data_IF_121465391566
#
_entry.id   IF_121465391566
#
_cell.length_a   1.000
_cell.length_b   1.000
_cell.length_c   1.000
_cell.angle_alpha   90.00
_cell.angle_beta   90.00
_cell.angle_gamma   90.00
#
_symmetry.space_group_name_H-M   'P 1'
#
loop_
_entity.id
_entity.type
_entity.pdbx_description
1 polymer ?
#
# COMPACT_ATOMS: atom_id res chain seq x y z
N UNK A 1 17.19 -2.14 12.07
CA UNK A 1 16.54 -1.17 12.03
C UNK A 1 17.27 -0.08 12.99
N UNK A 2 17.28 1.53 12.01
CA UNK A 2 17.85 2.28 12.21
C UNK A 2 17.32 3.32 13.59
N UNK A 3 16.79 2.72 14.61
CA UNK A 3 15.42 2.86 15.42
C UNK A 3 15.56 1.99 16.36
N UNK A 4 15.47 2.11 18.09
CA UNK A 4 14.99 1.16 18.96
C UNK A 4 13.39 1.10 18.73
N UNK A 5 12.86 0.03 19.52
CA UNK A 5 11.39 -0.45 19.97
C UNK A 5 10.70 0.69 20.60
N UNK A 6 11.31 1.52 20.93
CA UNK A 6 10.41 2.78 21.68
C UNK A 6 10.54 3.47 20.73
N UNK A 7 11.72 4.11 20.29
CA UNK A 7 11.37 5.30 19.29
C UNK A 7 10.91 5.04 18.12
N UNK A 8 10.12 4.14 17.72
CA UNK A 8 9.78 3.32 16.45
C UNK A 8 8.57 4.51 15.91
N UNK A 9 7.42 5.17 16.83
CA UNK A 9 6.79 5.91 16.32
C UNK A 9 7.26 7.47 15.88
N UNK A 10 8.02 7.70 16.71
CA UNK A 10 8.88 8.95 16.43
C UNK A 10 9.64 9.06 14.88
N UNK A 11 10.76 7.98 14.88
CA UNK A 11 11.03 7.60 13.26
C UNK A 11 10.00 7.61 12.21
N UNK A 12 8.84 6.39 12.54
CA UNK A 12 8.14 6.75 11.45
C UNK A 12 6.91 7.85 11.27
N UNK A 13 7.12 9.13 12.61
CA UNK A 13 6.52 10.21 12.10
C UNK A 13 7.19 11.03 11.40
N UNK A 14 8.96 11.35 12.01
CA UNK A 14 9.72 12.01 10.57
C UNK A 14 9.60 11.09 9.33
N UNK A 15 9.55 10.02 9.02
CA UNK A 15 10.00 9.25 7.84
C UNK A 15 8.75 9.24 6.90
N UNK A 16 7.55 8.49 7.15
CA UNK A 16 6.25 8.36 6.76
C UNK A 16 5.80 9.41 5.77
N UNK A 17 6.31 10.15 4.80
CA UNK A 17 5.55 10.97 4.10
C UNK A 17 5.58 10.92 2.84
N UNK A 18 4.70 12.15 2.21
CA UNK A 18 4.14 11.59 0.64
C UNK A 18 3.07 11.44 0.87
N UNK A 19 2.46 11.03 -0.71
CA UNK A 19 0.63 10.16 -0.89
C UNK A 19 1.03 8.61 -0.56
N UNK A 20 0.09 8.52 0.52
CA UNK A 20 -0.09 7.25 0.70
C UNK A 20 -1.52 6.89 0.31
N UNK A 21 -1.94 5.68 -0.35
CA UNK A 21 -3.06 5.13 -0.95
C UNK A 21 -3.55 3.95 -0.67
N UNK A 22 -4.60 3.79 -0.05
CA UNK A 22 -5.44 2.52 0.19
C UNK A 22 -5.90 2.03 -1.40
N UNK A 23 -5.22 0.93 -0.80
CA UNK A 23 -5.40 -0.34 -2.46
C UNK A 23 -6.16 -0.97 -2.30
N UNK A 24 -7.00 -1.04 -3.78
CA UNK A 24 -7.78 -1.74 -4.52
C UNK A 24 -7.97 -3.24 -5.09
N UNK A 25 -8.50 -4.29 -4.23
CA UNK A 25 -8.77 -5.43 -4.56
C UNK A 25 -9.09 -5.81 -5.45
N UNK A 26 -8.34 -5.97 -7.35
CA UNK A 26 -8.94 -6.17 -7.94
C UNK A 26 -9.82 -7.71 -7.93
N UNK A 27 -10.85 -7.79 -8.42
CA UNK A 27 -11.57 -9.26 -8.69
C UNK A 27 -11.46 -9.84 -10.37
N UNK A 28 -11.67 -10.58 -10.45
CA UNK A 28 -11.89 -11.09 -12.10
C UNK A 28 -13.48 -11.27 -11.73
N UNK A 29 -14.33 -11.58 -13.22
CA UNK A 29 -15.62 -11.78 -13.70
C UNK A 29 -16.02 -13.26 -13.29
N UNK A 30 -14.93 -13.73 -12.14
CA UNK A 30 -15.61 -14.91 -11.46
C UNK A 30 -15.67 -14.63 -10.14
N UNK A 31 -15.08 -13.47 -9.56
CA UNK A 31 -15.27 -13.03 -8.33
C UNK A 31 -13.87 -13.86 -7.58
N UNK A 32 -13.20 -14.12 -8.37
CA UNK A 32 -11.73 -14.68 -7.75
C UNK A 32 -10.93 -13.28 -7.78
N UNK A 33 -9.73 -13.30 -6.88
CA UNK A 33 -8.95 -11.87 -6.45
C UNK A 33 -8.10 -12.50 -8.31
N UNK A 34 -8.24 -11.37 -8.30
CA UNK A 34 -6.99 -10.85 -10.01
C UNK A 34 -5.41 -10.38 -8.93
N UNK A 35 -4.91 -11.48 -8.57
CA UNK A 35 -3.58 -11.21 -8.24
C UNK A 35 -2.35 -10.41 -9.17
N UNK A 36 -2.41 -11.10 -10.59
CA UNK A 36 -1.95 -10.35 -11.48
C UNK A 36 -1.98 -8.60 -11.62
N UNK A 37 -3.31 -8.31 -12.02
CA UNK A 37 -4.22 -7.22 -12.02
C UNK A 37 -3.64 -6.17 -10.79
N UNK A 38 -3.93 -6.93 -9.32
CA UNK A 38 -3.17 -6.50 -8.08
C UNK A 38 -1.66 -6.02 -7.85
N UNK A 39 -0.78 -7.06 -8.42
CA UNK A 39 0.80 -6.70 -8.93
C UNK A 39 1.07 -5.52 -9.91
N UNK A 40 0.28 -5.81 -10.90
CA UNK A 40 0.74 -4.77 -11.93
C UNK A 40 0.29 -3.10 -11.28
N UNK A 41 -1.05 -3.09 -10.65
CA UNK A 41 -1.24 -1.68 -9.95
C UNK A 41 -0.28 -1.36 -9.39
N UNK A 42 0.11 -2.04 -8.38
CA UNK A 42 0.86 -1.45 -7.22
C UNK A 42 2.48 -1.24 -8.14
N UNK A 43 3.13 -1.75 -8.83
CA UNK A 43 4.21 -1.33 -9.56
C UNK A 43 3.86 -0.10 -10.38
N UNK A 44 2.66 0.06 -10.73
CA UNK A 44 2.24 1.13 -11.20
C UNK A 44 2.29 2.51 -10.32
N UNK A 45 1.56 2.18 -9.43
CA UNK A 45 1.79 3.28 -8.46
C UNK A 45 3.23 3.45 -7.47
N UNK A 46 3.97 3.04 -7.56
CA UNK A 46 5.35 2.82 -6.25
C UNK A 46 5.97 3.35 -8.01
N UNK A 47 6.49 3.07 -8.78
CA UNK A 47 7.33 3.35 -10.09
C UNK A 47 7.24 4.58 -11.16
N UNK A 48 5.92 4.81 -11.29
CA UNK A 48 5.01 5.65 -12.47
C UNK A 48 4.77 6.52 -11.38
N UNK A 49 3.64 6.48 -9.95
CA UNK A 49 3.39 7.57 -9.93
C UNK A 49 3.87 8.04 -8.61
N UNK A 50 5.00 7.46 -8.28
CA UNK A 50 6.01 8.00 -6.38
C UNK A 50 4.55 8.06 -5.37
N UNK A 51 3.88 6.78 -5.55
CA UNK A 51 3.46 6.65 -3.89
C UNK A 51 4.41 6.43 -3.16
N UNK A 52 3.63 7.04 -2.24
CA UNK A 52 5.28 6.43 -0.84
C UNK A 52 4.86 5.14 -0.01
N UNK A 53 3.74 5.33 -0.18
CA UNK A 53 2.85 3.54 1.01
C UNK A 53 1.38 3.37 0.26
N UNK A 54 1.20 2.10 1.04
CA UNK A 54 -0.03 1.83 1.00
C UNK A 54 -0.62 0.96 2.26
N UNK A 55 -1.88 1.36 2.30
CA UNK A 55 -3.31 0.58 3.18
C UNK A 55 -3.73 -0.42 2.40
N UNK A 56 -3.35 -1.93 2.98
CA UNK A 56 -4.05 -2.61 1.89
C UNK A 56 -5.14 -3.51 3.08
N UNK A 57 -6.23 -4.22 2.32
CA UNK A 57 -6.95 -4.90 3.01
C UNK A 57 -7.90 -3.94 3.94
N UNK A 58 -8.13 -2.55 3.85
CA UNK A 58 -8.97 -1.74 4.67
C UNK A 58 -10.75 -1.79 3.68
N UNK A 59 -11.47 -0.56 4.62
CA UNK A 59 -12.75 -0.31 3.31
C UNK A 59 -12.47 0.05 2.12
N UNK A 60 -11.40 0.48 1.38
CA UNK A 60 -11.31 0.88 0.04
C UNK A 60 -10.83 -0.89 -0.82
N UNK A 61 -10.45 -1.67 0.03
CA UNK A 61 -10.10 -3.15 -0.35
C UNK A 61 -10.77 -4.28 -0.21
N UNK A 62 -12.48 -3.49 0.36
CA UNK A 62 -13.66 -4.26 0.06
C UNK A 62 -13.35 -5.73 1.42
N UNK A 63 -12.83 -4.80 2.27
CA UNK A 63 -13.11 -6.02 3.91
C UNK A 63 -14.14 -5.25 4.57
#
# INVERSE_FOLDING_TARGET
MNYSKPDAKDHARENMRGIWAAALNPFRDDLSLDEAGLRANIRHWIDDLDIKGLFIAGKQGEF
#
